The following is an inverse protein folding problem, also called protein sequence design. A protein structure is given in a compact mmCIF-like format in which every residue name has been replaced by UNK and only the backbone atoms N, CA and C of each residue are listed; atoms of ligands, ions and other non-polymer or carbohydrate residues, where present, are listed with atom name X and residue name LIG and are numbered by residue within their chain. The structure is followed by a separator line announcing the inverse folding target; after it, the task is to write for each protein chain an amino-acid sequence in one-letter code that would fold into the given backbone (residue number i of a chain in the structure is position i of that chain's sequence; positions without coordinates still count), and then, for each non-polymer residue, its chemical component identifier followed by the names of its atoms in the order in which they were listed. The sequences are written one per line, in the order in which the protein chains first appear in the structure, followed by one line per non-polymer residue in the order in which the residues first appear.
data_IF_600420991637
#
_entry.id   IF_600420991637
#
_cell.length_a   1.000
_cell.length_b   1.000
_cell.length_c   1.000
_cell.angle_alpha   90.00
_cell.angle_beta   90.00
_cell.angle_gamma   90.00
#
_symmetry.space_group_name_H-M   'P 1'
#
loop_
_entity.id
_entity.type
_entity.pdbx_description
1 polymer ?
#
# COMPACT_ATOMS: atom_id res chain seq x y z
N UNK A 1 5.50 5.44 4.61
CA UNK A 1 6.20 5.03 3.79
C UNK A 1 7.51 5.13 4.04
N UNK A 2 8.73 4.38 3.79
CA UNK A 2 10.23 4.44 3.84
C UNK A 2 10.58 6.00 3.97
N UNK A 3 10.35 6.96 3.55
CA UNK A 3 10.47 8.42 3.49
C UNK A 3 9.58 8.94 5.03
N UNK A 4 8.79 8.53 5.28
CA UNK A 4 8.52 8.94 6.78
C UNK A 4 9.00 7.96 7.98
N UNK A 5 9.42 6.67 7.68
CA UNK A 5 10.04 6.22 8.89
C UNK A 5 11.30 5.70 8.52
N UNK A 6 11.75 6.53 7.63
CA UNK A 6 13.48 5.98 7.33
C UNK A 6 13.21 4.02 6.35
N UNK A 7 14.28 4.26 5.62
CA UNK A 7 14.48 2.73 5.36
C UNK A 7 14.61 1.78 6.55
N UNK A 8 15.22 2.18 7.35
CA UNK A 8 15.42 1.26 8.34
C UNK A 8 15.06 2.14 9.72
N UNK A 9 13.54 1.52 9.78
CA UNK A 9 13.11 2.87 11.14
C UNK A 9 13.77 2.63 12.56
N UNK A 10 13.34 3.60 13.06
CA UNK A 10 14.08 3.64 14.50
C UNK A 10 12.92 3.99 15.72
N UNK A 11 12.42 3.46 16.74
CA UNK A 11 11.48 3.73 17.54
C UNK A 11 11.53 5.14 17.76
N UNK A 12 12.37 6.26 17.22
CA UNK A 12 12.34 8.04 17.21
C UNK A 12 11.51 7.84 15.82
N UNK A 13 11.26 7.47 14.89
CA UNK A 13 11.00 7.84 13.41
C UNK A 13 9.44 6.86 13.42
N UNK A 14 9.30 5.83 14.14
CA UNK A 14 7.97 5.83 14.61
C UNK A 14 6.91 6.37 15.56
N UNK A 15 7.64 6.99 16.65
CA UNK A 15 6.75 8.01 17.48
C UNK A 15 6.76 8.79 16.83
N UNK A 16 7.61 9.85 16.28
CA UNK A 16 7.55 10.54 15.95
C UNK A 16 6.23 11.18 14.58
N UNK A 17 6.19 9.66 13.61
CA UNK A 17 5.41 9.65 12.84
C UNK A 17 3.99 9.42 13.72
N UNK A 18 3.93 8.73 14.84
CA UNK A 18 2.40 8.57 15.88
C UNK A 18 2.04 10.03 16.12
N UNK A 19 2.81 10.29 16.44
CA UNK A 19 2.89 11.69 17.24
C UNK A 19 1.91 12.84 16.13
N UNK A 20 2.05 12.36 14.66
CA UNK A 20 1.88 13.72 14.40
C UNK A 20 0.28 13.48 13.13
N UNK A 21 0.56 11.83 13.04
CA UNK A 21 -0.12 11.06 12.13
C UNK A 21 -1.35 10.43 12.94
N UNK A 22 -1.19 9.62 13.52
CA UNK A 22 -1.92 8.48 14.47
C UNK A 22 -1.23 7.58 14.31
N UNK A 23 -2.07 5.80 14.78
CA UNK A 23 -1.47 5.24 14.23
C UNK A 23 -1.02 4.55 12.67
N UNK A 24 0.33 3.91 13.24
CA UNK A 24 0.91 3.20 11.99
C UNK A 24 0.18 1.99 11.42
N UNK A 25 -0.59 1.38 12.36
CA UNK A 25 -1.25 0.20 11.40
C UNK A 25 -2.91 0.42 11.98
N UNK A 26 -3.46 0.02 11.28
CA UNK A 26 -4.77 -0.43 12.48
C UNK A 26 -5.78 -0.88 11.28
N UNK A 27 -7.15 -1.37 11.76
CA UNK A 27 -8.30 -2.10 11.25
C UNK A 27 -9.55 -0.95 10.96
N UNK A 28 -9.97 -0.38 9.64
CA UNK A 28 -11.56 -0.33 9.98
C UNK A 28 -12.61 -0.82 8.69
N UNK A 29 -13.95 -0.48 8.89
CA UNK A 29 -14.92 -1.01 8.33
C UNK A 29 -16.03 -0.27 7.57
N UNK A 30 -16.20 -0.18 6.58
CA UNK A 30 -17.27 0.17 6.01
C UNK A 30 -18.23 -0.41 4.62
N UNK A 31 -19.02 -0.64 5.06
CA UNK A 31 -20.28 -1.07 4.24
C UNK A 31 -20.29 -2.50 4.26
N UNK A 32 -19.40 -3.57 5.20
CA UNK A 32 -19.20 -4.83 5.28
C UNK A 32 -17.62 -5.29 4.46
N UNK A 33 -17.03 -4.73 4.44
CA UNK A 33 -15.52 -4.51 3.77
C UNK A 33 -14.67 -4.02 5.15
N UNK A 34 -13.44 -5.50 4.78
CA UNK A 34 -12.94 -4.84 6.06
C UNK A 34 -11.21 -4.38 5.42
N UNK A 35 -10.50 -3.39 6.21
CA UNK A 35 -9.71 -2.77 5.67
C UNK A 35 -8.88 -2.81 6.41
N UNK A 36 -6.79 -3.00 5.87
CA UNK A 36 -5.87 -3.27 6.54
C UNK A 36 -5.38 -2.47 6.35
N UNK A 37 -4.81 -1.22 7.50
CA UNK A 37 -3.58 -0.56 7.13
C UNK A 37 -1.93 -1.09 7.99
N UNK A 38 -1.10 -1.47 7.34
CA UNK A 38 0.30 -1.81 7.87
C UNK A 38 1.04 -1.25 7.76
N UNK A 39 2.23 -0.86 8.77
CA UNK A 39 3.58 -0.44 8.72
C UNK A 39 4.15 -1.40 7.77
N UNK A 40 4.43 -1.40 6.67
CA UNK A 40 5.47 -2.44 6.04
C UNK A 40 6.52 -2.12 6.01
N UNK A 41 7.60 -0.98 6.17
CA UNK A 41 9.12 -0.66 6.41
C UNK A 41 9.45 -2.24 7.26
N UNK A 42 8.40 -2.41 8.37
CA UNK A 42 8.89 -3.43 9.71
C UNK A 42 9.46 -4.62 9.41
N UNK A 43 8.63 -5.14 7.98
CA UNK A 43 8.72 -5.96 7.00
C UNK A 43 10.07 -5.89 6.08
N UNK A 44 10.49 -4.80 5.87
CA UNK A 44 11.57 -4.47 4.79
C UNK A 44 12.73 -4.22 5.84
N UNK A 45 12.84 -4.10 6.92
CA UNK A 45 14.14 -3.90 8.01
C UNK A 45 13.43 -3.53 9.11
N UNK A 46 13.57 -4.49 10.06
CA UNK A 46 13.47 -4.27 11.67
C UNK A 46 14.20 -3.79 12.38
N UNK A 47 15.66 -4.23 12.52
CA UNK A 47 17.14 -4.20 13.41
C UNK A 47 16.61 -3.21 14.59
N UNK A 48 16.45 -2.29 13.91
CA UNK A 48 16.45 -1.63 15.05
C UNK A 48 14.62 -0.72 16.05
N UNK A 49 13.69 -1.73 15.52
CA UNK A 49 12.33 -1.96 16.06
C UNK A 49 11.83 -3.30 16.35
N UNK A 50 12.30 -4.17 16.59
CA UNK A 50 12.27 -5.38 16.94
C UNK A 50 11.19 -5.88 17.72
N UNK A 51 10.95 -5.15 18.89
CA UNK A 51 9.77 -5.10 19.71
C UNK A 51 8.47 -4.55 18.77
N UNK A 52 8.51 -4.04 18.15
CA UNK A 52 7.33 -3.10 17.51
C UNK A 52 6.93 -3.71 16.02
N UNK A 53 8.05 -4.31 15.93
CA UNK A 53 7.45 -5.63 14.74
C UNK A 53 6.94 -6.69 15.46
N UNK A 54 7.19 -7.21 16.31
CA UNK A 54 6.73 -8.16 16.84
C UNK A 54 5.59 -7.99 17.21
N UNK A 55 5.31 -6.69 17.62
CA UNK A 55 3.82 -6.54 18.54
C UNK A 55 2.88 -6.39 17.28
N UNK A 56 3.04 -5.78 15.68
CA UNK A 56 2.59 -6.04 14.66
C UNK A 56 2.14 -7.02 13.72
N UNK A 57 3.31 -8.04 13.97
CA UNK A 57 3.18 -9.17 13.18
C UNK A 57 2.09 -10.36 14.05
N UNK A 58 2.27 -9.87 15.49
CA UNK A 58 1.36 -10.79 16.37
C UNK A 58 0.05 -10.03 15.60
N UNK A 59 -0.06 -8.93 15.53
CA UNK A 59 -1.31 -7.93 15.75
C UNK A 59 -2.48 -8.58 14.16
N UNK A 60 -1.54 -8.12 12.79
CA UNK A 60 -1.69 -8.99 11.49
C UNK A 60 -2.12 -10.06 11.55
N UNK A 61 -1.39 -10.79 12.27
CA UNK A 61 -2.03 -12.96 12.29
C UNK A 61 -3.29 -12.64 13.14
N UNK A 62 -4.11 -12.11 14.11
CA UNK A 62 -4.93 -12.16 14.48
C UNK A 62 -5.91 -11.66 13.48
N UNK A 63 -5.58 -10.02 12.52
CA UNK A 63 -6.33 -9.44 11.80
C UNK A 63 -6.77 -10.22 10.47
N UNK A 64 -5.97 -11.56 10.36
CA UNK A 64 -5.86 -11.74 9.13
C UNK A 64 -6.55 -13.50 9.30
N UNK A 65 -6.75 -14.10 10.46
CA UNK A 65 -7.44 -14.72 11.46
C UNK A 65 -9.19 -14.34 11.40
N UNK A 66 -9.03 -12.72 11.38
CA UNK A 66 -10.60 -12.71 11.43
C UNK A 66 -11.12 -12.71 10.16
N UNK A 67 -10.36 -11.35 9.37
CA UNK A 67 -10.58 -11.77 7.82
C UNK A 67 -11.36 -13.03 7.12
N UNK A 68 -10.33 -13.86 7.33
CA UNK A 68 -11.02 -15.66 6.84
C UNK A 68 -12.01 -15.89 7.58
N UNK A 69 -12.04 -15.59 8.77
CA UNK A 69 -13.66 -16.35 9.44
C UNK A 69 -14.52 -15.20 9.56
N UNK A 70 -14.06 -13.99 9.03
CA UNK A 70 -14.98 -12.86 9.13
C UNK A 70 -16.27 -13.29 7.59
N UNK A 71 -17.42 -13.00 7.78
CA UNK A 71 -18.16 -13.05 6.64
C UNK A 71 -18.10 -11.45 5.49
N UNK A 72 -16.80 -10.93 5.41
CA UNK A 72 -16.91 -9.54 4.76
C UNK A 72 -17.05 -9.47 3.09
N UNK A 73 -17.46 -8.72 2.30
CA UNK A 73 -17.87 -8.76 1.46
C UNK A 73 -16.40 -8.39 0.26
N UNK A 74 -15.79 -7.65 0.83
CA UNK A 74 -13.63 -7.49 0.71
C UNK A 74 -13.51 -7.22 1.65
N UNK A 75 -11.94 -7.81 1.99
CA UNK A 75 -10.72 -7.84 2.80
C UNK A 75 -9.76 -6.93 1.53
N UNK A 76 -9.07 -5.98 1.98
CA UNK A 76 -8.20 -5.00 1.53
C UNK A 76 -7.21 -4.05 1.94
N UNK A 77 -5.65 -4.25 1.74
CA UNK A 77 -5.02 -3.97 2.54
C UNK A 77 -4.31 -2.66 2.00
N UNK A 78 -4.07 -1.91 2.82
CA UNK A 78 -3.04 -0.84 2.01
C UNK A 78 -1.51 -0.58 2.70
N UNK A 79 -0.59 -0.70 2.19
CA UNK A 79 0.71 -0.47 2.35
C UNK A 79 1.82 0.13 1.55
N UNK A 80 3.19 0.53 1.99
CA UNK A 80 3.69 1.18 1.10
C UNK A 80 4.45 0.67 0.16
N UNK A 81 5.05 -0.60 0.64
CA UNK A 81 6.20 -1.65 -0.39
C UNK A 81 5.10 -2.65 -0.72
N UNK A 82 5.06 -2.95 -1.97
CA UNK A 82 4.51 -4.26 -2.71
C UNK A 82 4.92 -5.18 -2.08
N UNK A 83 4.16 -6.36 -2.09
CA UNK A 83 5.15 -7.88 -1.73
C UNK A 83 5.17 -8.66 -2.82
N UNK A 84 5.08 -8.23 -4.34
CA UNK A 84 5.53 -8.47 -5.59
C UNK A 84 4.88 -7.45 -6.57
N UNK A 85 5.89 -7.10 -7.77
CA UNK A 85 5.24 -6.66 -9.13
C UNK A 85 4.47 -6.77 -9.60
N UNK A 86 4.91 -8.27 -10.42
CA UNK A 86 4.34 -9.17 -11.28
C UNK A 86 3.85 -10.60 -11.11
N UNK A 87 4.80 -11.22 -10.10
CA UNK A 87 4.90 -12.37 -10.00
C UNK A 87 5.48 -12.56 -8.53
N UNK A 88 4.35 -13.09 -7.48
CA UNK A 88 4.65 -13.56 -6.25
C UNK A 88 6.14 -14.78 -6.00
N UNK A 89 6.63 -15.29 -7.06
CA UNK A 89 7.41 -16.11 -7.30
C UNK A 89 8.93 -15.19 -7.51
N UNK A 90 9.01 -13.74 -7.03
CA UNK A 90 9.86 -13.13 -7.66
C UNK A 90 10.67 -13.18 -6.21
N UNK A 91 12.43 -12.58 -6.72
CA UNK A 91 13.50 -13.05 -5.31
C UNK A 91 13.28 -12.58 -4.24
N UNK A 92 12.43 -11.65 -4.32
CA UNK A 92 11.63 -10.57 -2.88
C UNK A 92 10.51 -11.37 -2.39
N UNK A 93 10.45 -12.44 -2.03
CA UNK A 93 9.11 -13.54 -1.72
C UNK A 93 8.81 -12.32 0.14
N UNK A 94 7.89 -11.84 -0.44
CA UNK A 94 7.05 -10.94 0.37
C UNK A 94 6.08 -11.72 1.12
N UNK A 95 5.00 -11.74 2.15
CA UNK A 95 3.93 -12.80 2.86
C UNK A 95 3.23 -12.76 2.00
N UNK A 96 2.82 -12.36 0.58
CA UNK A 96 1.65 -12.48 -0.09
C UNK A 96 0.70 -13.46 -0.32
N UNK A 97 1.47 -14.75 0.37
CA UNK A 97 0.75 -16.10 0.39
C UNK A 97 -0.23 -15.77 1.33
N UNK A 98 0.23 -15.72 2.62
CA UNK A 98 -0.08 -15.40 3.90
C UNK A 98 -1.68 -14.68 3.78
N UNK A 99 -1.40 -13.37 3.48
CA UNK A 99 -2.74 -12.05 2.76
C UNK A 99 -3.69 -13.06 1.88
N UNK A 100 -3.27 -13.64 0.76
CA UNK A 100 -3.95 -14.50 -0.48
C UNK A 100 -4.96 -15.90 0.69
N UNK A 101 -4.13 -16.22 1.37
CA UNK A 101 -4.59 -17.26 2.34
C UNK A 101 -5.97 -16.91 3.66
N UNK A 102 -5.89 -15.88 3.28
CA UNK A 102 -7.11 -14.78 4.47
C UNK A 102 -7.73 -14.45 4.03
N UNK A 103 -8.17 -14.42 2.48
CA UNK A 103 -9.28 -13.86 1.59
C UNK A 103 -9.00 -12.80 1.43
N UNK A 104 -7.95 -11.66 1.21
CA UNK A 104 -7.55 -10.48 1.20
C UNK A 104 -7.58 -10.58 -0.29
N UNK A 105 -8.48 -9.61 -1.38
CA UNK A 105 -9.25 -9.50 -2.47
C UNK A 105 -8.11 -8.36 -3.40
N UNK A 106 -7.67 -7.38 -2.38
CA UNK A 106 -6.76 -6.45 -3.01
C UNK A 106 -5.73 -5.78 -2.21
N UNK A 107 -4.56 -5.65 -2.39
CA UNK A 107 -3.31 -4.87 -2.22
C UNK A 107 -2.70 -3.28 -2.85
N UNK A 108 -2.98 -2.45 -2.02
CA UNK A 108 -2.88 -1.11 -2.58
C UNK A 108 -1.64 -0.63 -1.97
N UNK A 109 -0.38 -0.50 -2.74
CA UNK A 109 0.72 -0.22 -2.50
C UNK A 109 1.18 1.28 -3.55
N UNK A 110 2.76 1.65 -3.14
CA UNK A 110 2.82 2.68 -3.66
C UNK A 110 4.71 2.41 -3.32
N UNK A 111 5.71 2.79 -3.51
CA UNK A 111 6.75 2.82 -3.57
C UNK A 111 7.86 2.83 -4.50
N UNK A 112 7.40 2.35 -6.07
CA UNK A 112 7.73 1.87 -7.32
C UNK A 112 7.67 3.20 -8.23
N UNK A 113 6.96 4.25 -7.89
CA UNK A 113 7.04 5.50 -8.69
C UNK A 113 6.52 5.39 -9.89
N UNK A 114 5.91 4.11 -10.22
CA UNK A 114 5.09 3.73 -11.88
C UNK A 114 3.86 2.75 -11.34
N UNK A 115 3.07 3.29 -12.31
CA UNK A 115 2.02 2.00 -12.38
C UNK A 115 2.07 0.49 -12.28
N UNK A 116 2.22 -0.23 -11.65
CA UNK A 116 2.89 -1.85 -11.83
C UNK A 116 1.37 -2.41 -10.57
N UNK A 117 1.73 -3.79 -10.48
CA UNK A 117 0.73 -4.72 -10.09
C UNK A 117 0.60 -6.62 -10.71
N UNK A 118 -0.31 -7.19 -10.14
CA UNK A 118 -0.33 -8.28 -10.71
C UNK A 118 -1.21 -9.11 -9.49
N UNK A 119 -1.31 -10.58 -10.37
CA UNK A 119 -2.61 -11.09 -9.75
C UNK A 119 -1.60 -12.81 -9.04
N UNK A 120 -1.80 -12.72 -7.78
CA UNK A 120 -1.52 -13.97 -6.96
C UNK A 120 -2.90 -14.81 -6.84
N UNK A 121 -3.69 -15.72 -7.63
CA UNK A 121 -4.73 -16.31 -7.17
C UNK A 121 -5.73 -15.29 -7.45
N UNK A 122 -6.94 -15.22 -6.55
CA UNK A 122 -7.65 -14.05 -6.62
C UNK A 122 -7.72 -13.02 -5.76
N UNK A 123 -6.27 -12.73 -5.28
CA UNK A 123 -5.88 -11.17 -4.66
C UNK A 123 -4.76 -10.64 -5.85
N UNK A 124 -5.29 -9.30 -5.61
CA UNK A 124 -4.53 -8.65 -6.79
C UNK A 124 -3.36 -7.29 -5.94
N UNK A 125 -2.31 -7.47 -6.48
CA UNK A 125 -0.97 -6.42 -5.83
C UNK A 125 -1.44 -5.16 -6.64
N UNK A 126 -1.74 -3.60 -6.27
CA UNK A 126 -2.09 -2.58 -7.16
C UNK A 126 -0.66 -1.76 -6.74
N UNK A 127 -0.51 -1.43 -7.57
CA UNK A 127 0.90 -0.07 -7.25
C UNK A 127 0.40 1.05 -8.16
N UNK A 128 0.55 2.13 -6.90
CA UNK A 128 0.16 3.41 -7.74
C UNK A 128 1.44 3.79 -8.12
N UNK A 129 0.97 5.14 -9.15
CA UNK A 129 2.87 5.75 -9.66
C UNK A 129 2.47 6.75 -8.47
N UNK A 130 4.14 7.67 -8.13
CA UNK A 130 3.91 8.59 -7.24
C UNK A 130 3.34 10.05 -7.69
N UNK A 131 3.40 11.02 -7.03
CA UNK A 131 2.69 12.27 -8.17
C UNK A 131 3.94 13.16 -8.20
N UNK A 132 4.96 13.05 -7.75
CA UNK A 132 5.82 13.92 -7.85
C UNK A 132 7.34 13.60 -8.25
N UNK A 133 7.38 12.29 -8.60
CA UNK A 133 8.67 11.56 -8.91
C UNK A 133 8.66 10.71 -10.00
N UNK A 134 7.58 10.66 -11.08
CA UNK A 134 7.46 9.35 -11.50
C UNK A 134 8.79 8.53 -12.19
N UNK A 135 8.80 7.21 -12.53
CA UNK A 135 10.12 6.59 -12.76
C UNK A 135 9.54 5.67 -14.18
N UNK A 136 10.83 5.47 -14.90
CA UNK A 136 10.17 4.62 -16.24
C UNK A 136 10.12 2.94 -15.18
N UNK A 137 9.19 2.27 -16.68
CA UNK A 137 9.20 2.66 -17.77
C UNK A 137 8.14 3.38 -18.28
N UNK A 138 7.66 4.23 -17.64
CA UNK A 138 6.52 4.68 -18.13
C UNK A 138 6.50 6.30 -18.07
N UNK A 139 6.47 7.11 -19.19
CA UNK A 139 5.90 7.86 -19.60
C UNK A 139 5.12 9.21 -18.97
N UNK A 140 4.60 8.32 -17.88
CA UNK A 140 2.75 8.70 -17.15
C UNK A 140 3.08 9.85 -16.31
N UNK A 141 2.37 11.11 -16.50
CA UNK A 141 1.87 12.14 -16.11
C UNK A 141 1.63 11.25 -14.31
N UNK A 142 1.84 12.52 -13.79
CA UNK A 142 1.06 12.73 -12.10
C UNK A 142 -0.23 12.38 -12.44
N UNK A 143 -0.83 11.64 -11.31
CA UNK A 143 -2.32 10.71 -11.44
C UNK A 143 -2.37 10.56 -10.08
N UNK A 144 -3.81 9.87 -9.86
CA UNK A 144 -3.93 9.14 -8.93
C UNK A 144 -4.74 8.06 -8.91
N UNK A 145 -5.41 7.10 -8.04
CA UNK A 145 -6.45 5.59 -8.62
C UNK A 145 -7.08 6.40 -8.01
N UNK A 146 -8.43 6.12 -8.58
CA UNK A 146 -10.11 6.18 -8.37
C UNK A 146 -10.07 4.54 -7.77
N UNK A 147 -10.69 3.96 -7.10
CA UNK A 147 -11.05 2.46 -6.63
C UNK A 147 -12.92 2.77 -6.78
N UNK A 148 -13.32 2.27 -6.72
CA UNK A 148 -14.90 1.30 -6.71
C UNK A 148 -15.10 -0.19 -6.30
N UNK A 149 -15.45 0.10 -5.02
CA UNK A 149 -16.21 -0.83 -4.62
C UNK A 149 -16.98 -1.08 -4.47
N UNK A 150 -17.34 -2.29 -5.27
CA UNK A 150 -19.02 -2.42 -5.08
C UNK A 150 -19.31 -3.94 -4.06
N UNK A 151 -20.48 -4.55 -4.34
CA UNK A 151 -21.15 -5.76 -3.52
C UNK A 151 -19.87 -6.80 -4.04
N UNK A 152 -19.74 -7.29 -5.01
CA UNK A 152 -19.05 -8.32 -5.58
C UNK A 152 -17.51 -8.15 -6.51
N UNK A 153 -17.18 -6.91 -6.86
CA UNK A 153 -16.46 -6.62 -7.43
C UNK A 153 -15.02 -4.95 -6.62
N UNK A 154 -13.76 -5.28 -6.56
CA UNK A 154 -13.44 -3.75 -7.05
C UNK A 154 -12.64 -4.02 -8.02
N UNK A 155 -12.51 -3.04 -8.35
CA UNK A 155 -12.20 -1.61 -9.68
C UNK A 155 -11.85 -0.51 -9.18
N UNK A 156 -10.58 -0.62 -10.35
CA UNK A 156 -10.06 0.52 -10.16
C UNK A 156 -9.33 1.03 -11.66
N UNK A 157 -9.34 2.43 -11.88
CA UNK A 157 -8.25 3.44 -12.95
C UNK A 157 -7.21 4.06 -12.29
N UNK A 158 -6.28 3.97 -12.43
CA UNK A 158 -5.00 5.35 -12.40
C UNK A 158 -5.91 6.71 -13.16
N UNK A 159 -5.62 7.72 -13.08
CA UNK A 159 -6.23 8.94 -13.71
C UNK A 159 -5.03 10.06 -13.38
N UNK A 160 -4.92 10.26 -14.66
CA UNK A 160 -3.82 11.42 -14.85
C UNK A 160 -3.90 12.82 -14.41
N UNK A 161 -3.37 13.11 -13.72
CA UNK A 161 -3.62 14.91 -13.56
C UNK A 161 -3.43 15.29 -15.07
N UNK A 162 -4.20 16.08 -15.50
CA UNK A 162 -3.49 17.20 -16.76
C UNK A 162 -2.89 18.26 -16.58
N UNK A 163 -1.91 18.58 -16.71
CA UNK A 163 -1.50 19.77 -17.01
C UNK A 163 -2.22 20.44 -17.70
N UNK A 164 -3.18 21.57 -17.46
CA UNK A 164 -3.26 22.62 -18.37
C UNK A 164 -2.51 23.58 -18.69
N UNK A 165 -2.14 23.03 -20.44
CA UNK A 165 -0.73 24.29 -20.90
C UNK A 165 -1.50 25.32 -20.76
N UNK A 166 -1.54 26.23 -19.75
CA UNK A 166 -1.40 27.95 -19.59
C UNK A 166 -0.24 27.90 -19.86
N UNK A 167 0.28 27.78 -21.15
CA UNK A 167 1.18 29.12 -21.50
C UNK A 167 0.87 30.77 -21.96
N UNK A 168 1.39 31.45 -21.15
CA UNK A 168 2.17 32.55 -21.75
C UNK A 168 2.49 33.36 -20.21
N UNK A 169 4.03 34.36 -20.53
CA UNK A 169 4.36 35.32 -19.96
C UNK A 169 4.68 35.25 -18.47
N UNK A 170 6.05 35.08 -18.64
CA UNK A 170 6.95 35.99 -17.48
C UNK A 170 8.12 36.47 -18.47
N UNK A 171 7.78 36.93 -19.79
CA UNK A 171 9.45 37.64 -20.18
C UNK A 171 9.66 38.92 -19.37
N UNK A 172 10.64 38.82 -18.32
CA UNK A 172 11.31 39.86 -17.67
C UNK A 172 12.03 40.55 -18.90
N UNK A 173 11.97 41.85 -18.92
CA UNK A 173 12.67 42.82 -19.73
C UNK A 173 13.62 43.23 -19.02
#
# INVERSE_FOLDING_TARGET
GNHDFLNSPTVESVTAYKSHFGDDYFTFWVDGCMFIVINVQFYKDHKNVLALYDEQDKWIAKQLLEAKAGNYKHVVVFQHIPWFLNDINEPYKGDGEKFQAAGVRAIFAGHYHHNAGGFYKNMEVIVTSAIGAQLPPTNANSGYRVVTVDEDKISHKYVDIKVSSSNSMFDFN
#
